data_IF_023758750114
#
_entry.id   IF_023758750114
#
_cell.length_a   1.000
_cell.length_b   1.000
_cell.length_c   1.000
_cell.angle_alpha   90.00
_cell.angle_beta   90.00
_cell.angle_gamma   90.00
#
_symmetry.space_group_name_H-M   'P 1'
#
loop_
_entity.id
_entity.type
_entity.pdbx_description
1 polymer ?
#
# COMPACT_ATOMS: atom_id res chain seq x y z
N UNK A 1 -33.85 -15.00 -13.16
CA UNK A 1 -33.44 -13.59 -13.69
C UNK A 1 -31.44 -13.80 -13.03
N UNK A 2 -30.47 -14.00 -13.88
CA UNK A 2 -29.03 -14.30 -13.40
C UNK A 2 -28.68 -13.42 -13.55
N UNK A 3 -28.27 -12.69 -12.15
CA UNK A 3 -27.78 -11.49 -11.41
C UNK A 3 -26.19 -11.18 -12.30
N UNK A 4 -26.01 -10.41 -13.04
CA UNK A 4 -24.83 -10.81 -13.74
C UNK A 4 -23.16 -10.15 -13.01
N UNK A 5 -22.35 -11.40 -12.76
CA UNK A 5 -21.07 -11.32 -12.14
C UNK A 5 -20.49 -9.98 -12.80
N UNK A 6 -20.85 -9.12 -12.18
CA UNK A 6 -19.56 -7.80 -12.43
C UNK A 6 -17.94 -7.78 -11.76
N UNK A 7 -17.30 -7.62 -12.83
CA UNK A 7 -15.82 -7.14 -11.91
C UNK A 7 -15.25 -5.87 -12.22
N UNK A 8 -14.80 -5.29 -10.94
CA UNK A 8 -14.89 -4.12 -11.16
C UNK A 8 -13.12 -3.91 -10.37
N UNK A 9 -12.39 -3.39 -11.15
CA UNK A 9 -11.08 -3.41 -10.59
C UNK A 9 -10.44 -1.67 -9.97
N UNK A 10 -9.74 -1.34 -9.31
CA UNK A 10 -9.41 -0.24 -8.49
C UNK A 10 -7.95 -0.26 -8.23
N UNK A 11 -7.43 0.82 -8.59
CA UNK A 11 -6.18 1.16 -7.78
C UNK A 11 -6.03 1.39 -6.83
N UNK A 12 -4.70 0.85 -5.94
CA UNK A 12 -4.81 1.14 -3.89
C UNK A 12 -3.19 1.44 -4.47
N UNK A 13 -3.33 2.58 -3.55
CA UNK A 13 -1.51 3.24 -3.38
C UNK A 13 -1.47 2.85 -1.52
N UNK A 14 -0.06 2.47 -1.14
CA UNK A 14 0.25 2.39 -0.07
C UNK A 14 1.00 0.62 -0.03
N UNK A 15 0.12 0.34 -0.59
CA UNK A 15 0.43 -1.37 -0.49
C UNK A 15 1.98 -1.61 -0.84
N UNK A 16 2.57 -2.03 0.08
CA UNK A 16 4.27 -1.83 0.23
C UNK A 16 4.41 -3.89 0.65
N UNK A 17 3.43 -4.47 0.87
CA UNK A 17 3.86 -5.56 1.71
C UNK A 17 2.77 -6.43 1.03
N UNK A 18 3.23 -7.78 1.06
CA UNK A 18 2.34 -9.22 1.23
C UNK A 18 1.16 -9.54 2.23
N UNK A 19 1.50 -8.74 3.65
CA UNK A 19 0.82 -9.07 4.46
C UNK A 19 -0.51 -7.54 4.18
N UNK A 20 -0.17 -6.46 3.75
CA UNK A 20 -0.69 -5.47 3.34
C UNK A 20 -2.44 -6.19 2.63
N UNK A 21 -1.57 -6.64 1.21
CA UNK A 21 -2.57 -7.15 0.78
C UNK A 21 -3.70 -8.37 1.23
N UNK A 22 -2.95 -9.17 1.82
CA UNK A 22 -3.91 -9.89 2.92
C UNK A 22 -4.84 -9.67 3.48
N UNK A 23 -4.59 -8.18 4.19
CA UNK A 23 -5.79 -7.58 5.18
C UNK A 23 -6.47 -7.14 4.50
N UNK A 24 -6.34 -6.31 2.87
CA UNK A 24 -7.30 -5.56 2.33
C UNK A 24 -8.15 -7.34 1.71
N UNK A 25 -8.07 -8.10 1.24
CA UNK A 25 -8.20 -9.43 1.01
C UNK A 25 -9.40 -9.46 1.60
N UNK A 26 -8.73 -9.91 3.06
CA UNK A 26 -9.64 -10.62 3.82
C UNK A 26 -10.86 -9.32 4.28
N UNK A 27 -10.78 -8.60 4.37
CA UNK A 27 -11.27 -7.16 5.01
C UNK A 27 -12.01 -6.97 3.51
N UNK A 28 -11.95 -6.88 2.29
CA UNK A 28 -13.43 -6.80 1.68
C UNK A 28 -14.07 -8.11 1.09
N UNK A 29 -13.13 -9.19 1.26
CA UNK A 29 -13.93 -10.78 1.22
C UNK A 29 -15.40 -10.55 2.23
N UNK A 30 -15.63 -9.90 3.56
CA UNK A 30 -16.29 -9.96 4.34
C UNK A 30 -17.35 -8.86 4.19
N UNK A 31 -17.53 -8.16 3.02
CA UNK A 31 -18.50 -7.01 2.85
C UNK A 31 -19.32 -8.15 2.27
N UNK A 32 -20.87 -8.17 2.37
CA UNK A 32 -22.11 -8.12 1.35
C UNK A 32 -21.90 -7.72 0.34
N UNK A 33 -22.32 -8.79 -0.74
CA UNK A 33 -22.26 -8.69 -2.35
C UNK A 33 -21.15 -9.29 -3.20
N UNK A 34 -20.07 -9.74 -2.08
CA UNK A 34 -18.41 -9.58 -2.28
C UNK A 34 -18.46 -11.28 -3.55
N UNK A 35 -18.23 -11.58 -3.79
CA UNK A 35 -18.02 -13.25 -4.42
C UNK A 35 -16.53 -13.46 -4.87
N UNK A 36 -15.87 -12.73 -4.93
CA UNK A 36 -14.16 -12.74 -5.56
C UNK A 36 -13.66 -11.49 -4.97
N UNK A 37 -12.11 -11.60 -4.38
CA UNK A 37 -11.16 -10.85 -4.26
C UNK A 37 -9.61 -11.06 -4.66
N UNK A 38 -8.90 -10.19 -5.64
CA UNK A 38 -8.16 -10.21 -5.58
C UNK A 38 -7.15 -9.44 -5.55
N UNK A 39 -6.20 -9.42 -4.88
CA UNK A 39 -5.06 -7.99 -4.56
C UNK A 39 -3.69 -8.66 -5.01
N UNK A 40 -3.38 -7.60 -5.73
CA UNK A 40 -1.94 -7.39 -6.27
C UNK A 40 -1.35 -6.12 -5.68
N UNK A 41 -0.37 -6.44 -4.88
CA UNK A 41 0.80 -5.92 -4.63
C UNK A 41 1.52 -5.11 -5.67
N UNK A 42 1.98 -5.91 -6.41
CA UNK A 42 2.80 -5.98 -7.67
C UNK A 42 2.09 -4.66 -8.30
N UNK A 43 1.06 -5.14 -8.99
CA UNK A 43 0.07 -3.92 -10.03
C UNK A 43 -0.53 -3.26 -9.18
N UNK A 44 -0.34 -2.75 -7.53
CA UNK A 44 -1.23 -1.86 -7.18
C UNK A 44 -2.64 -1.75 -7.44
N UNK A 45 -3.20 -3.09 -7.49
CA UNK A 45 -4.71 -3.06 -7.70
C UNK A 45 -5.22 -4.10 -7.07
N UNK A 46 -6.54 -3.82 -6.77
CA UNK A 46 -7.61 -4.78 -6.01
C UNK A 46 -8.89 -5.07 -6.94
N UNK A 47 -9.25 -5.92 -7.28
CA UNK A 47 -10.13 -6.69 -8.45
C UNK A 47 -11.33 -7.10 -7.40
N UNK A 48 -12.39 -6.94 -7.71
CA UNK A 48 -13.33 -7.27 -7.13
C UNK A 48 -14.40 -8.01 -7.99
N UNK A 49 -14.68 -8.97 -7.75
CA UNK A 49 -16.51 -10.06 -8.24
C UNK A 49 -17.34 -9.84 -7.66
N UNK A 50 -18.33 -9.27 -7.38
CA UNK A 50 -19.42 -8.66 -6.78
C UNK A 50 -20.96 -9.04 -7.18
N UNK A 51 -22.19 -9.57 -6.88
CA UNK A 51 -23.27 -9.20 -7.45
C UNK A 51 -23.70 -8.22 -6.58
N UNK A 52 -24.05 -6.68 -6.82
CA UNK A 52 -24.46 -5.64 -5.99
C UNK A 52 -23.87 -5.30 -5.17
N UNK A 53 -22.53 -5.24 -4.66
CA UNK A 53 -21.84 -5.07 -4.26
C UNK A 53 -22.01 -3.52 -3.68
N UNK A 54 -21.68 -2.78 -2.71
CA UNK A 54 -21.78 -1.48 -2.56
C UNK A 54 -20.66 -0.79 -3.00
N UNK A 55 -19.91 -0.35 -4.06
CA UNK A 55 -18.62 0.25 -4.33
C UNK A 55 -18.10 1.22 -3.09
N UNK A 56 -19.19 1.70 -3.03
CA UNK A 56 -18.46 2.90 -1.90
C UNK A 56 -18.30 2.50 -0.55
N UNK A 57 -18.75 1.57 -0.13
CA UNK A 57 -18.61 0.66 1.16
C UNK A 57 -17.10 -0.11 1.14
N UNK A 58 -17.11 -0.76 -0.09
CA UNK A 58 -15.35 -1.13 -0.25
C UNK A 58 -14.11 -0.18 -0.26
N UNK A 59 -14.83 0.95 -1.00
CA UNK A 59 -13.76 1.84 -0.96
C UNK A 59 -13.60 2.57 0.47
N UNK A 60 -14.48 2.97 0.84
CA UNK A 60 -14.61 3.08 2.62
C UNK A 60 -13.79 1.91 3.54
N UNK A 61 -13.76 1.10 3.24
CA UNK A 61 -12.89 -0.11 4.24
C UNK A 61 -12.06 0.02 3.70
N UNK A 62 -11.49 0.27 2.84
CA UNK A 62 -9.93 0.54 2.44
C UNK A 62 -9.30 1.77 2.85
N UNK A 63 -10.15 2.74 2.86
CA UNK A 63 -9.70 4.21 3.50
C UNK A 63 -9.21 3.95 5.13
N UNK A 64 -10.63 2.84 5.40
CA UNK A 64 -10.34 2.63 6.92
C UNK A 64 -8.88 2.17 7.32
N UNK A 65 -8.51 0.74 6.76
CA UNK A 65 -7.13 0.58 6.70
C UNK A 65 -6.36 1.14 5.79
N UNK A 66 -6.67 2.33 6.26
CA UNK A 66 -5.18 3.60 5.81
C UNK A 66 -4.85 3.72 4.51
N UNK A 67 -5.56 2.99 3.14
CA UNK A 67 -4.52 3.16 2.08
C UNK A 67 -5.72 4.01 1.45
N UNK A 68 -5.18 4.51 0.47
CA UNK A 68 -5.74 5.21 -0.90
C UNK A 68 -6.34 4.19 -2.24
N UNK A 69 -7.38 4.44 -2.31
CA UNK A 69 -8.43 3.39 -3.44
C UNK A 69 -8.89 4.87 -4.47
N UNK A 70 -8.83 4.42 -5.74
CA UNK A 70 -9.48 4.76 -7.00
C UNK A 70 -9.78 4.04 -7.53
N UNK A 71 -11.18 3.80 -8.30
CA UNK A 71 -11.76 3.05 -9.73
C UNK A 71 -10.93 3.08 -11.30
N UNK A 72 -10.83 1.75 -11.57
CA UNK A 72 -9.62 2.14 -12.46
C UNK A 72 -11.02 1.45 -13.53
N UNK A 73 -11.33 2.93 -14.02
CA UNK A 73 -12.09 2.47 -15.36
C UNK A 73 -11.65 1.44 -16.36
N UNK A 74 -12.30 0.31 -16.28
CA UNK A 74 -11.79 -0.59 -17.40
C UNK A 74 -12.24 -1.99 -17.04
N UNK A 75 -13.57 -2.10 -17.27
CA UNK A 75 -13.94 -3.31 -16.36
C UNK A 75 -13.21 -4.42 -17.71
N UNK A 76 -12.52 -5.16 -17.71
CA UNK A 76 -12.46 -6.28 -18.16
C UNK A 76 -12.91 -7.45 -17.91
N UNK A 77 -13.26 -8.52 -18.87
CA UNK A 77 -14.26 -9.63 -18.74
C UNK A 77 -13.24 -10.92 -18.26
N UNK A 78 -13.47 -11.38 -17.15
CA UNK A 78 -12.66 -12.26 -16.52
C UNK A 78 -12.27 -13.39 -17.92
N UNK A 79 -11.04 -13.59 -17.71
CA UNK A 79 -10.84 -15.29 -18.57
C UNK A 79 -11.45 -16.04 -18.19
N UNK A 80 -12.16 -16.74 -18.71
CA UNK A 80 -12.92 -17.80 -18.88
C UNK A 80 -11.73 -19.34 -18.77
N UNK A 81 -11.13 -19.46 -17.58
CA UNK A 81 -10.14 -21.32 -17.88
C UNK A 81 -11.19 -22.05 -18.09
N UNK A 82 -11.27 -22.56 -19.13
CA UNK A 82 -11.59 -23.39 -19.75
C UNK A 82 -10.83 -24.73 -19.21
N UNK A 83 -11.35 -25.35 -18.27
CA UNK A 83 -10.87 -27.07 -17.73
C UNK A 83 -10.62 -27.67 -19.32
N UNK A 84 -9.40 -27.72 -19.13
CA UNK A 84 -9.15 -29.01 -20.39
C UNK A 84 -8.79 -30.24 -19.61
N UNK A 85 -9.46 -30.71 -19.95
CA UNK A 85 -9.81 -32.62 -19.37
C UNK A 85 -8.67 -33.51 -20.13
N UNK A 86 -7.43 -33.66 -19.58
CA UNK A 86 -6.93 -34.51 -20.02
C UNK A 86 -6.83 -35.90 -19.61
N UNK A 87 -7.44 -37.04 -20.56
CA UNK A 87 -6.95 -38.48 -20.45
C UNK A 87 -5.66 -38.73 -20.02
N UNK A 88 -5.49 -39.53 -19.38
CA UNK A 88 -3.90 -40.13 -18.66
C UNK A 88 -3.95 -41.40 -19.35
N UNK A 89 -3.67 -41.94 -20.94
CA UNK A 89 -3.06 -43.11 -20.78
C UNK A 89 -1.66 -43.29 -20.47
N UNK A 90 -1.73 -44.06 -19.53
CA UNK A 90 -0.12 -44.36 -19.23
C UNK A 90 0.68 -45.22 -20.16
N UNK A 91 2.07 -44.25 -20.19
CA UNK A 91 3.25 -44.71 -20.60
C UNK A 91 4.40 -44.36 -20.19
N UNK A 92 5.04 -45.31 -18.92
CA UNK A 92 6.43 -45.49 -18.60
C UNK A 92 7.72 -45.62 -19.59
N UNK A 93 8.30 -44.48 -19.65
CA UNK A 93 10.00 -44.69 -20.00
C UNK A 93 10.72 -44.33 -19.53
N UNK A 94 11.92 -44.96 -18.70
CA UNK A 94 13.52 -45.17 -18.69
C UNK A 94 14.25 -43.98 -18.76
N UNK A 95 15.56 -43.92 -18.14
CA UNK A 95 16.56 -42.91 -17.72
C UNK A 95 17.45 -42.45 -18.46
N UNK A 96 17.40 -40.96 -18.90
CA UNK A 96 19.31 -40.28 -19.07
C UNK A 96 19.40 -39.95 -20.57
N UNK A 97 20.40 -38.62 -20.61
CA UNK A 97 21.03 -37.74 -19.92
C UNK A 97 21.12 -36.22 -20.14
N UNK A 98 21.41 -35.57 -19.76
CA UNK A 98 21.76 -34.32 -20.18
C UNK A 98 21.26 -32.73 -19.78
N UNK A 99 21.92 -32.25 -18.60
CA UNK A 99 21.34 -30.73 -18.76
C UNK A 99 22.00 -29.94 -19.30
N UNK A 100 20.68 -29.17 -20.24
CA UNK A 100 21.45 -28.14 -20.69
C UNK A 100 20.61 -26.90 -20.26
N UNK A 101 20.83 -26.03 -19.22
CA UNK A 101 19.77 -24.92 -18.50
C UNK A 101 20.58 -23.44 -19.28
N UNK A 102 19.39 -23.43 -19.93
CA UNK A 102 19.87 -21.59 -20.57
C UNK A 102 17.95 -21.80 -20.58
N UNK A 103 17.73 -20.44 -20.07
CA UNK A 103 17.01 -19.38 -20.24
C UNK A 103 15.83 -19.13 -20.74
N UNK A 104 14.91 -19.65 -19.54
CA UNK A 104 13.66 -18.94 -19.31
C UNK A 104 12.98 -18.44 -18.09
N UNK A 105 14.27 -17.54 -18.10
CA UNK A 105 13.84 -16.24 -17.28
C UNK A 105 13.50 -14.76 -17.76
N UNK A 106 13.15 -15.02 -19.14
CA UNK A 106 13.37 -13.91 -19.76
C UNK A 106 11.88 -13.26 -20.31
N UNK A 107 11.72 -12.47 -18.95
CA UNK A 107 9.89 -12.03 -19.00
C UNK A 107 9.47 -11.14 -17.13
N UNK A 108 10.77 -11.34 -16.55
CA UNK A 108 10.57 -10.68 -14.87
C UNK A 108 11.07 -9.01 -14.76
N UNK A 109 11.37 -8.46 -15.72
CA UNK A 109 11.72 -6.87 -16.17
C UNK A 109 10.66 -5.90 -16.67
N UNK A 110 9.90 -6.19 -15.29
CA UNK A 110 8.75 -4.68 -15.03
C UNK A 110 9.11 -3.48 -14.50
N UNK A 111 10.00 -3.13 -15.59
CA UNK A 111 10.32 -1.58 -15.05
C UNK A 111 9.29 -0.79 -15.44
N UNK A 112 8.41 -0.78 -14.11
CA UNK A 112 7.35 -0.12 -13.61
C UNK A 112 8.08 1.52 -13.09
N UNK A 113 8.41 2.32 -14.20
CA UNK A 113 8.73 3.57 -13.94
C UNK A 113 6.78 4.04 -14.48
N UNK A 114 6.26 3.87 -13.44
CA UNK A 114 4.80 5.14 -13.35
C UNK A 114 5.92 6.55 -13.29
N UNK A 115 6.28 6.92 -14.09
CA UNK A 115 6.67 8.36 -14.51
C UNK A 115 5.46 9.50 -14.06
N UNK A 116 4.86 9.65 -12.73
CA UNK A 116 4.22 10.96 -12.46
C UNK A 116 4.54 12.22 -13.49
N UNK A 117 3.93 12.25 -14.60
CA UNK A 117 4.17 13.10 -15.20
C UNK A 117 4.09 14.67 -14.87
N UNK A 118 5.26 15.07 -14.14
CA UNK A 118 5.10 16.45 -13.11
C UNK A 118 6.28 16.44 -12.72
N UNK A 119 7.26 17.85 -12.44
CA UNK A 119 7.82 18.03 -11.25
C UNK A 119 7.73 17.46 -9.82
N UNK A 120 8.66 16.91 -9.42
CA UNK A 120 8.93 15.82 -8.30
C UNK A 120 8.47 16.82 -7.19
N UNK A 121 8.91 17.74 -7.30
CA UNK A 121 8.25 19.01 -6.07
C UNK A 121 7.13 19.41 -6.24
N UNK A 122 6.44 18.84 -6.77
CA UNK A 122 4.84 19.42 -6.91
C UNK A 122 4.03 18.43 -6.29
N UNK A 123 4.41 17.32 -5.81
CA UNK A 123 3.79 15.95 -5.67
C UNK A 123 3.64 16.10 -4.21
N UNK A 124 2.30 15.54 -3.67
CA UNK A 124 1.61 16.01 -2.50
C UNK A 124 3.13 15.31 -1.02
N UNK A 125 3.46 14.30 -1.42
CA UNK A 125 4.40 13.86 -0.64
C UNK A 125 5.30 15.02 -0.40
N UNK A 126 6.47 15.60 -1.64
CA UNK A 126 7.34 15.98 -1.67
C UNK A 126 7.20 17.50 -0.93
N UNK A 127 5.59 18.07 -1.70
CA UNK A 127 5.60 19.64 -0.81
C UNK A 127 5.81 19.33 0.69
N UNK A 128 4.90 18.24 1.20
CA UNK A 128 5.21 17.88 2.89
C UNK A 128 6.18 17.73 3.47
N UNK A 129 7.12 16.91 2.92
CA UNK A 129 8.85 17.53 3.07
C UNK A 129 9.54 18.62 2.94
N UNK A 130 9.38 19.34 1.66
CA UNK A 130 9.68 21.08 1.97
C UNK A 130 8.91 21.95 2.85
N UNK A 131 7.78 22.03 3.07
CA UNK A 131 6.71 22.39 4.57
C UNK A 131 7.79 22.22 5.49
N UNK A 132 8.01 21.05 6.20
CA UNK A 132 8.67 20.41 7.26
C UNK A 132 10.16 21.48 7.37
N UNK A 133 11.17 20.86 5.95
CA UNK A 133 12.49 21.63 5.70
C UNK A 133 11.88 23.11 6.08
N UNK A 134 11.37 23.82 5.76
CA UNK A 134 11.17 25.14 6.15
C UNK A 134 10.55 25.54 7.70
N UNK A 135 9.95 24.94 8.20
CA UNK A 135 9.30 25.03 9.11
C UNK A 135 10.94 24.82 10.43
N UNK A 136 11.66 23.80 9.98
CA UNK A 136 12.71 23.82 10.71
C UNK A 136 13.88 24.52 10.42
N UNK A 137 13.81 25.53 9.26
CA UNK A 137 14.88 26.10 8.88
C UNK A 137 14.53 27.45 9.54
N UNK A 138 12.98 27.78 9.56
CA UNK A 138 12.52 29.13 10.42
C UNK A 138 12.58 29.10 11.87
N UNK A 139 12.36 27.71 12.14
CA UNK A 139 12.81 27.39 13.77
C UNK A 139 14.41 27.90 14.24
N UNK A 140 15.04 27.36 13.66
CA UNK A 140 16.78 27.64 13.73
C UNK A 140 16.75 28.92 13.64
N UNK A 141 16.34 29.36 12.30
CA UNK A 141 16.67 31.32 12.39
C UNK A 141 15.63 31.86 13.74
N UNK A 142 14.43 31.81 14.31
CA UNK A 142 14.15 32.04 15.59
C UNK A 142 14.62 32.18 16.40
N UNK A 143 15.57 30.67 16.50
CA UNK A 143 16.23 30.29 17.80
C UNK A 143 17.32 31.21 18.11
N UNK A 144 18.19 31.86 16.45
CA UNK A 144 19.04 32.80 16.82
C UNK A 144 18.97 34.25 17.21
N UNK A 145 17.44 34.36 17.39
CA UNK A 145 16.93 35.95 17.94
C UNK A 145 16.26 36.12 19.46
N UNK A 146 15.99 34.84 19.37
CA UNK A 146 15.04 34.71 20.92
C UNK A 146 15.72 33.45 21.53
N UNK A 147 17.24 34.20 22.17
CA UNK A 147 17.87 33.31 22.74
C UNK A 147 17.84 33.41 24.37
N UNK A 148 16.18 33.64 25.24
CA UNK A 148 15.40 33.53 26.38
C UNK A 148 14.46 32.36 26.25
N UNK A 149 13.97 31.81 24.91
CA UNK A 149 13.03 30.96 24.91
C UNK A 149 13.44 29.93 24.19
N UNK A 150 15.12 29.65 24.34
CA UNK A 150 15.40 28.31 23.31
C UNK A 150 14.81 26.87 23.69
N UNK A 151 14.58 26.63 25.01
CA UNK A 151 13.86 25.45 25.15
C UNK A 151 12.86 25.29 25.10
N UNK A 152 11.57 26.07 25.35
CA UNK A 152 10.34 25.89 25.18
C UNK A 152 9.95 26.12 23.54
N UNK A 153 10.61 26.51 22.57
CA UNK A 153 10.75 26.77 21.18
C UNK A 153 10.95 25.68 20.56
N UNK A 154 12.70 24.78 21.10
CA UNK A 154 12.86 23.66 21.08
C UNK A 154 11.75 22.11 21.10
N UNK A 155 11.19 22.41 22.25
CA UNK A 155 10.21 21.25 22.65
C UNK A 155 8.79 21.39 21.52
N UNK A 156 8.21 22.94 21.56
CA UNK A 156 7.28 22.83 20.40
C UNK A 156 7.61 22.69 19.29
N UNK A 157 9.00 23.01 18.38
CA UNK A 157 9.37 22.49 17.04
C UNK A 157 9.49 20.87 17.06
N UNK A 158 10.48 20.14 18.42
CA UNK A 158 10.02 18.69 18.09
C UNK A 158 8.70 18.16 18.15
N UNK A 159 7.73 18.27 19.28
CA UNK A 159 6.56 18.44 18.61
C UNK A 159 6.06 18.52 17.80
N UNK A 160 5.93 19.54 16.95
CA UNK A 160 5.19 19.81 15.65
C UNK A 160 6.18 18.70 14.52
N UNK A 161 7.31 18.12 14.65
CA UNK A 161 7.68 17.40 13.80
C UNK A 161 7.14 15.85 14.21
N UNK A 162 6.94 15.75 14.87
CA UNK A 162 6.48 14.13 15.71
C UNK A 162 5.05 13.81 15.22
N UNK A 163 4.07 15.26 15.14
CA UNK A 163 3.26 15.20 14.01
C UNK A 163 2.62 13.69 13.19
N UNK A 164 3.90 13.92 12.11
CA UNK A 164 3.36 13.05 11.06
C UNK A 164 3.89 11.92 11.48
N UNK A 165 5.06 11.60 12.14
CA UNK A 165 5.72 10.57 12.45
C UNK A 165 4.85 9.46 13.79
N UNK A 166 3.77 10.26 14.08
CA UNK A 166 2.84 10.16 15.13
C UNK A 166 1.85 9.50 14.75
N UNK A 167 1.06 9.95 13.59
CA UNK A 167 0.09 9.54 12.73
C UNK A 167 0.04 8.22 11.70
N UNK A 168 1.35 8.07 11.47
CA UNK A 168 2.01 6.67 10.36
C UNK A 168 1.39 6.11 11.95
N UNK A 169 2.98 6.04 12.47
CA UNK A 169 2.33 4.99 13.75
C UNK A 169 1.34 4.45 14.38
N UNK A 170 0.14 5.28 14.67
CA UNK A 170 -0.82 5.36 15.01
C UNK A 170 -1.53 4.52 13.80
N UNK A 171 -1.97 5.18 12.88
CA UNK A 171 -2.33 4.04 11.80
C UNK A 171 -1.63 2.85 11.49
N UNK A 172 -0.73 2.20 11.77
CA UNK A 172 0.29 0.83 11.65
C UNK A 172 0.02 -0.03 12.72
N UNK A 173 -0.52 0.90 13.77
CA UNK A 173 -0.94 -0.25 14.98
C UNK A 173 -2.50 -0.63 15.28
N UNK A 174 -3.11 0.21 14.60
CA UNK A 174 -4.43 0.23 14.73
C UNK A 174 -4.73 -0.91 13.62
N UNK A 175 -3.87 -0.97 12.62
CA UNK A 175 -3.33 -2.07 11.79
C UNK A 175 -3.21 -3.76 12.14
N UNK A 176 -2.43 -3.93 13.64
CA UNK A 176 -2.28 -4.98 13.76
C UNK A 176 -0.82 -5.64 13.85
N UNK A 177 0.05 -3.96 13.37
CA UNK A 177 1.31 -4.36 13.46
C UNK A 177 2.48 -3.46 14.65
N UNK A 178 2.00 -3.80 15.60
CA UNK A 178 2.03 -2.94 17.03
C UNK A 178 3.53 -2.90 17.17
N UNK A 179 4.46 -4.00 16.25
CA UNK A 179 5.94 -3.83 16.35
C UNK A 179 6.23 -3.19 15.40
N UNK A 180 6.10 -1.90 14.08
CA UNK A 180 6.90 -1.80 13.47
C UNK A 180 7.63 -0.86 13.75
N UNK A 181 8.86 -0.09 12.65
CA UNK A 181 9.47 0.30 13.38
C UNK A 181 9.14 1.88 13.77
N UNK A 182 8.32 2.50 13.27
CA UNK A 182 7.83 3.73 13.03
C UNK A 182 6.78 4.05 14.86
N UNK A 183 6.42 2.32 15.07
CA UNK A 183 6.14 2.48 15.99
C UNK A 183 7.31 2.79 17.57
N UNK A 184 8.40 1.74 16.93
CA UNK A 184 9.52 2.07 18.26
C UNK A 184 10.17 2.91 18.34
N UNK A 185 10.39 3.89 16.81
CA UNK A 185 10.59 5.01 16.95
C UNK A 185 9.96 6.25 17.27
N UNK A 186 9.00 5.93 17.11
CA UNK A 186 7.71 7.03 18.24
C UNK A 186 7.92 6.61 19.75
N UNK A 187 7.87 5.92 20.24
CA UNK A 187 8.17 5.26 21.35
C UNK A 187 9.30 5.95 21.98
N UNK A 188 10.24 6.08 21.54
CA UNK A 188 11.66 6.34 21.75
C UNK A 188 11.76 7.70 21.30
N UNK A 189 11.03 8.41 20.89
CA UNK A 189 11.65 9.96 20.64
C UNK A 189 10.44 10.84 21.57
N UNK A 190 9.42 9.91 22.13
CA UNK A 190 8.52 10.34 22.94
C UNK A 190 9.57 10.31 24.40
N UNK A 191 10.03 9.45 24.51
CA UNK A 191 11.02 9.23 25.83
C UNK A 191 11.84 10.34 25.79
N UNK A 192 12.76 10.58 24.93
CA UNK A 192 13.75 11.61 24.38
C UNK A 192 12.94 12.87 24.82
N UNK A 193 11.56 13.15 24.94
CA UNK A 193 11.10 13.98 25.49
C UNK A 193 11.13 14.55 26.99
N UNK A 194 11.00 13.40 27.79
CA UNK A 194 10.93 13.13 29.07
C UNK A 194 11.75 12.83 29.77
N UNK A 195 13.14 12.74 29.24
CA UNK A 195 14.35 12.51 29.94
C UNK A 195 16.13 13.26 29.85
#
# INVERSE_FOLDING_TARGET
>A
MSAEETSTRFRVEGMDCASCANKIDTAVRRLPGVEDVSVSVVAGTLTLGHKGADLAQVQQKVTDLGYRISALTGATPKPTVKAHDHDHGDHDHDHDPKDKKTDALEGLHGHDHAIEDGPWWKTAKAQLTIFCGVAVAAAFVLARFLPQWHNELFILAMLVGLLPIFRRARIGMMNGSPFSIETLMTVAAVGAVFI
#
